data_IF_431509210794
#
_entry.id   IF_431509210794
#
_cell.length_a   1.000
_cell.length_b   1.000
_cell.length_c   1.000
_cell.angle_alpha   90.00
_cell.angle_beta   90.00
_cell.angle_gamma   90.00
#
_symmetry.space_group_name_H-M   'P 1'
#
loop_
_entity.id
_entity.type
_entity.pdbx_description
1 polymer ?
#
# COMPACT_ATOMS: atom_id res chain seq x y z
N UNK A 1 -1.99 -11.93 10.97
CA UNK A 1 -2.47 -10.95 10.48
C UNK A 1 -0.76 -9.58 10.14
N UNK A 2 -0.91 -9.90 8.44
CA UNK A 2 -0.13 -8.97 7.98
C UNK A 2 -0.12 -8.10 7.65
N UNK A 3 0.66 -6.64 7.71
CA UNK A 3 0.12 -4.93 7.04
C UNK A 3 1.42 -4.86 5.66
N UNK A 4 0.96 -4.13 4.80
CA UNK A 4 1.26 -4.10 3.67
C UNK A 4 1.22 -2.57 3.48
N UNK A 5 2.23 -1.71 3.30
CA UNK A 5 2.27 -0.16 3.23
C UNK A 5 2.78 0.45 1.57
N UNK A 6 1.84 1.33 0.82
CA UNK A 6 2.42 2.10 -0.59
C UNK A 6 2.63 3.14 -0.09
N UNK A 7 3.96 3.37 -0.36
CA UNK A 7 4.52 5.24 -0.18
C UNK A 7 4.73 6.20 -1.41
N UNK A 8 3.62 6.85 -1.47
CA UNK A 8 4.37 8.26 -2.03
C UNK A 8 3.05 9.55 -1.93
N UNK A 9 3.59 10.38 -0.86
CA UNK A 9 2.22 11.60 -0.20
C UNK A 9 0.89 11.46 -0.70
N UNK A 10 0.27 11.68 0.60
CA UNK A 10 -1.44 12.03 0.97
C UNK A 10 -2.19 10.99 0.78
N UNK A 11 -1.90 9.41 0.31
CA UNK A 11 -2.89 8.37 1.01
C UNK A 11 -2.19 7.18 1.29
N UNK A 12 -2.08 7.20 2.56
CA UNK A 12 -1.45 5.49 2.97
C UNK A 12 -2.48 4.59 2.78
N UNK A 13 -2.09 3.68 1.92
CA UNK A 13 -3.04 2.61 1.45
C UNK A 13 -2.64 1.34 2.01
N UNK A 14 -3.39 1.05 3.18
CA UNK A 14 -3.10 -0.36 3.99
C UNK A 14 -3.96 -1.48 3.43
N UNK A 15 -2.85 -2.53 3.14
CA UNK A 15 -3.85 -3.67 3.22
C UNK A 15 -3.44 -4.99 3.58
N UNK A 16 -4.50 -5.24 3.82
CA UNK A 16 -4.38 -7.25 5.18
C UNK A 16 -4.54 -8.06 4.09
N UNK A 17 -3.99 -9.35 4.78
CA UNK A 17 -4.61 -10.56 3.82
C UNK A 17 -4.13 -11.94 4.64
N UNK A 18 -5.34 -12.59 4.59
CA UNK A 18 -4.92 -14.01 5.45
C UNK A 18 -3.58 -14.66 4.97
N UNK A 19 -3.13 -14.77 4.18
CA UNK A 19 -1.88 -15.41 3.73
C UNK A 19 -0.28 -14.50 4.25
N UNK A 20 0.90 -15.00 4.55
CA UNK A 20 2.00 -14.22 4.25
C UNK A 20 2.50 -14.34 2.77
N UNK A 21 2.53 -13.05 2.04
CA UNK A 21 3.56 -13.28 0.96
C UNK A 21 4.88 -12.46 1.44
N UNK A 22 5.74 -13.17 0.55
CA UNK A 22 7.05 -12.41 0.78
C UNK A 22 7.13 -10.77 0.43
N UNK A 23 8.25 -10.02 0.82
CA UNK A 23 8.31 -8.82 -0.16
C UNK A 23 8.22 -9.02 -2.20
N UNK A 24 8.77 -10.13 -2.60
CA UNK A 24 9.16 -10.00 -3.40
C UNK A 24 7.84 -10.55 -4.41
N UNK A 25 7.28 -11.18 -3.85
CA UNK A 25 6.20 -11.64 -4.38
C UNK A 25 5.09 -10.84 -4.45
N UNK A 26 4.64 -9.86 -3.42
CA UNK A 26 4.16 -8.58 -3.50
C UNK A 26 4.30 -8.07 -4.42
N UNK A 27 5.68 -7.66 -4.50
CA UNK A 27 6.11 -6.84 -5.80
C UNK A 27 5.79 -6.73 -7.09
N UNK A 28 5.80 -8.88 -7.31
CA UNK A 28 5.54 -9.04 -8.60
C UNK A 28 3.83 -9.47 -8.91
N UNK A 29 2.73 -9.75 -7.51
CA UNK A 29 1.49 -9.48 -7.83
C UNK A 29 0.73 -7.71 -8.07
N UNK A 30 1.81 -6.41 -7.82
CA UNK A 30 1.97 -4.90 -8.01
C UNK A 30 2.01 -4.80 -9.59
N UNK A 31 3.26 -5.36 -9.88
CA UNK A 31 4.06 -4.88 -11.16
C UNK A 31 2.87 -5.72 -12.21
N UNK A 32 2.06 -6.73 -12.06
CA UNK A 32 0.94 -7.49 -12.65
C UNK A 32 -0.02 -6.02 -13.96
N UNK A 33 -0.24 -5.32 -13.15
CA UNK A 33 -1.27 -3.89 -13.09
C UNK A 33 -0.52 -3.55 -14.31
N UNK A 34 -0.87 -3.07 -15.58
CA UNK A 34 -0.53 -2.34 -16.48
C UNK A 34 0.10 -1.01 -15.90
N UNK A 35 1.02 -0.25 -16.27
CA UNK A 35 1.48 1.12 -16.21
C UNK A 35 0.79 1.85 -16.99
N UNK A 36 0.26 3.10 -16.49
CA UNK A 36 0.07 3.81 -17.10
C UNK A 36 1.05 4.86 -17.87
N UNK A 37 0.58 5.86 -18.99
CA UNK A 37 1.24 6.27 -19.68
C UNK A 37 0.72 7.45 -20.18
N UNK A 38 1.59 9.02 -19.25
CA UNK A 38 0.99 10.17 -19.00
C UNK A 38 2.57 10.52 -19.89
N UNK A 39 2.05 11.58 -20.61
CA UNK A 39 3.04 12.72 -21.33
C UNK A 39 4.14 12.05 -21.35
N UNK A 40 4.53 10.82 -21.57
CA UNK A 40 5.62 10.06 -21.92
C UNK A 40 5.91 9.06 -20.36
N UNK A 41 5.29 9.61 -19.58
CA UNK A 41 6.06 8.91 -18.00
C UNK A 41 5.21 7.55 -17.87
N UNK A 42 5.83 6.71 -17.80
CA UNK A 42 5.51 5.29 -17.19
C UNK A 42 5.18 5.13 -15.80
N UNK A 43 4.08 5.32 -14.99
CA UNK A 43 3.70 4.95 -13.88
C UNK A 43 2.87 4.09 -13.89
N UNK A 44 3.08 3.44 -12.15
CA UNK A 44 1.97 2.72 -12.18
C UNK A 44 0.64 3.45 -11.19
N UNK A 45 -0.29 2.87 -11.43
CA UNK A 45 -2.09 3.81 -10.74
C UNK A 45 -2.04 2.22 -9.44
N UNK A 46 -1.37 3.65 -8.35
CA UNK A 46 -1.77 2.70 -7.17
C UNK A 46 -3.43 2.30 -6.67
N UNK A 47 -4.32 2.90 -6.86
CA UNK A 47 -5.78 2.48 -7.32
C UNK A 47 -6.27 1.26 -8.12
N UNK A 48 -5.14 1.29 -9.22
CA UNK A 48 -5.57 0.01 -10.10
C UNK A 48 -4.58 -1.18 -9.29
N UNK A 49 -3.02 -1.17 -8.74
CA UNK A 49 -2.66 -1.89 -8.00
C UNK A 49 -3.78 -2.31 -6.78
N UNK A 50 -4.25 -1.67 -5.79
CA UNK A 50 -5.35 -1.89 -4.82
C UNK A 50 -6.23 -2.66 -5.41
N UNK A 51 -6.75 -2.21 -6.65
CA UNK A 51 -8.33 -3.19 -7.13
C UNK A 51 -7.76 -4.48 -7.80
N UNK A 52 -6.48 -4.60 -8.28
CA UNK A 52 -5.93 -5.93 -8.59
C UNK A 52 -5.57 -6.61 -7.58
N UNK A 53 -5.15 -6.41 -6.60
CA UNK A 53 -4.88 -7.18 -5.16
C UNK A 53 -5.55 -7.75 -4.66
N UNK A 54 -7.37 -6.59 -4.47
CA UNK A 54 -8.18 -7.17 -4.00
C UNK A 54 -9.10 -7.94 -4.67
N UNK A 55 -9.12 -7.36 -5.91
CA UNK A 55 -10.26 -8.55 -6.60
C UNK A 55 -9.42 -9.85 -6.95
N UNK A 56 -8.03 -9.78 -7.53
CA UNK A 56 -7.47 -10.78 -7.67
C UNK A 56 -6.82 -12.08 -6.59
N UNK A 57 -6.77 -11.21 -5.50
CA UNK A 57 -5.79 -11.84 -4.77
C UNK A 57 -6.53 -11.70 -3.11
N UNK A 58 -7.80 -11.41 -3.35
CA UNK A 58 -8.37 -11.81 -2.29
C UNK A 58 -7.84 -10.58 -0.59
N UNK A 59 -7.20 -9.89 -1.29
CA UNK A 59 -6.25 -8.79 -0.33
C UNK A 59 -7.66 -8.17 0.49
N UNK A 60 -7.83 -6.74 1.37
CA UNK A 60 -8.68 -5.98 2.23
C UNK A 60 -8.21 -5.12 2.83
N UNK A 61 -9.03 -3.53 1.80
CA UNK A 61 -7.88 -2.63 2.45
C UNK A 61 -8.26 -2.43 3.65
N UNK A 62 -8.10 -1.63 4.95
CA UNK A 62 -8.15 -1.29 5.69
C UNK A 62 -8.17 0.39 5.97
N UNK A 63 -9.02 0.88 6.36
CA UNK A 63 -9.26 2.65 6.70
C UNK A 63 -8.25 2.54 7.61
N UNK A 64 -7.09 3.57 7.89
CA UNK A 64 -6.70 3.88 8.91
C UNK A 64 -7.68 4.38 9.86
N UNK A 65 -7.82 3.86 10.60
CA UNK A 65 -8.70 4.48 12.21
C UNK A 65 -7.25 5.45 12.53
N UNK A 66 -7.83 6.81 13.10
CA UNK A 66 -6.84 7.89 12.81
C UNK A 66 -5.89 7.05 14.64
N UNK A 67 -5.77 6.78 15.09
CA UNK A 67 -5.16 6.29 16.29
C UNK A 67 -4.08 5.82 15.73
N UNK A 68 -3.81 5.33 14.22
CA UNK A 68 -2.49 4.77 13.86
C UNK A 68 -1.64 6.51 13.85
N UNK A 69 -2.40 7.40 13.71
CA UNK A 69 -1.37 8.47 13.62
C UNK A 69 -0.91 9.06 14.92
N UNK A 70 -1.09 8.59 15.97
CA UNK A 70 -0.92 9.03 17.62
C UNK A 70 0.26 8.28 18.26
N UNK A 71 0.88 7.17 17.43
CA UNK A 71 2.16 6.17 17.72
C UNK A 71 3.37 7.15 17.42
N UNK A 72 3.61 8.53 16.00
CA UNK A 72 4.32 9.27 15.81
C UNK A 72 4.92 10.06 16.21
N UNK A 73 4.28 11.02 17.28
CA UNK A 73 3.98 12.32 18.35
C UNK A 73 4.55 12.15 19.72
N UNK A 74 6.05 10.87 19.67
CA UNK A 74 6.52 11.66 20.78
C UNK A 74 8.03 11.50 21.21
N UNK A 75 9.11 12.29 20.38
CA UNK A 75 10.67 11.48 20.70
C UNK A 75 11.11 12.38 20.13
N UNK A 76 10.77 14.01 20.25
CA UNK A 76 11.57 15.25 19.52
C UNK A 76 11.16 16.16 20.61
N UNK A 77 11.37 16.13 21.98
CA UNK A 77 12.06 17.02 22.96
C UNK A 77 12.44 16.51 24.23
N UNK A 78 14.00 16.10 24.06
CA UNK A 78 15.07 16.52 24.96
C UNK A 78 15.90 17.06 24.53
N UNK A 79 16.06 18.74 25.05
CA UNK A 79 17.17 19.76 25.26
C UNK A 79 18.57 18.97 25.68
#
# INVERSE_FOLDING_TARGET
MYHYSLYDQCIEIILKHTEKFSQEQFEQMCKEVPLLECEGFKNYDDLAICNHLINRYGFQQIEPIAEFYLSYDDESEKE
#
